data_IF_749675369783
#
_entry.id   IF_749675369783
#
_cell.length_a   1.000
_cell.length_b   1.000
_cell.length_c   1.000
_cell.angle_alpha   90.00
_cell.angle_beta   90.00
_cell.angle_gamma   90.00
#
_symmetry.space_group_name_H-M   'P 1'
#
loop_
_entity.id
_entity.type
_entity.pdbx_description
1 polymer ?
#
# COMPACT_ATOMS: atom_id res chain seq x y z
N UNK A 1 -0.26 -12.84 21.61
CA UNK A 1 -0.52 -12.04 20.31
C UNK A 1 -0.77 -10.70 20.36
N UNK A 2 -0.10 -9.83 19.32
CA UNK A 2 -0.67 -8.44 19.27
C UNK A 2 -1.35 -8.12 18.22
N UNK A 3 -2.45 -7.15 18.30
CA UNK A 3 -3.03 -6.48 17.63
C UNK A 3 -2.48 -4.99 16.93
N UNK A 4 -2.42 -5.21 15.61
CA UNK A 4 -1.89 -3.33 14.85
C UNK A 4 -2.72 -2.97 14.23
N UNK A 5 -2.89 -1.74 13.47
CA UNK A 5 -3.31 -1.12 12.99
C UNK A 5 -2.54 -1.18 11.31
N UNK A 6 -3.38 -0.93 10.59
CA UNK A 6 -2.91 -1.00 9.24
C UNK A 6 -2.34 0.48 9.14
N UNK A 7 -1.31 0.85 7.89
CA UNK A 7 -0.78 2.21 7.44
C UNK A 7 -0.44 2.68 6.24
N UNK A 8 0.11 3.37 5.84
CA UNK A 8 0.93 4.19 4.63
C UNK A 8 2.06 5.22 5.17
N UNK A 9 3.08 4.84 4.82
CA UNK A 9 4.19 6.25 5.03
C UNK A 9 5.09 6.15 3.69
N UNK A 10 5.63 7.04 3.45
CA UNK A 10 6.31 7.38 2.37
C UNK A 10 8.03 7.07 2.73
N UNK A 11 8.58 6.02 1.59
CA UNK A 11 9.53 5.97 1.56
C UNK A 11 10.29 7.12 0.51
N UNK A 12 10.40 7.38 -0.50
CA UNK A 12 10.68 8.56 -1.19
C UNK A 12 9.91 8.52 -2.54
N UNK A 13 9.63 9.47 -2.66
CA UNK A 13 9.30 10.08 -3.68
C UNK A 13 9.74 10.89 -4.70
N UNK A 14 9.99 11.23 -6.33
CA UNK A 14 10.17 12.10 -6.80
C UNK A 14 10.34 13.06 -6.46
N UNK A 15 11.89 13.96 -6.33
CA UNK A 15 11.73 15.28 -5.98
C UNK A 15 10.77 16.26 -6.83
N UNK A 16 10.48 17.25 -6.26
CA UNK A 16 9.09 18.32 -7.33
C UNK A 16 8.27 17.34 -8.48
N UNK A 17 7.61 16.34 -8.22
CA UNK A 17 7.11 15.69 -9.14
C UNK A 17 6.29 16.00 -10.42
N UNK A 18 5.31 17.38 -9.75
CA UNK A 18 4.69 17.98 -10.99
C UNK A 18 6.07 18.75 -12.04
N UNK A 19 7.11 19.14 -11.71
CA UNK A 19 8.68 19.73 -12.31
C UNK A 19 9.04 18.88 -13.14
N UNK A 20 9.26 17.61 -12.77
CA UNK A 20 9.54 16.23 -13.50
C UNK A 20 9.03 15.80 -14.86
N UNK A 21 7.55 16.11 -14.72
CA UNK A 21 6.73 15.61 -15.84
C UNK A 21 6.42 16.67 -16.51
N UNK A 22 6.44 17.93 -16.31
CA UNK A 22 6.61 19.06 -16.74
C UNK A 22 7.97 19.13 -17.80
N UNK A 23 9.09 18.75 -17.42
CA UNK A 23 10.28 18.87 -17.79
C UNK A 23 9.95 17.53 -18.76
N UNK A 24 9.78 16.22 -18.68
CA UNK A 24 9.56 15.21 -20.20
C UNK A 24 8.52 15.69 -21.11
N UNK A 25 7.27 16.24 -20.81
CA UNK A 25 6.20 16.63 -21.37
C UNK A 25 7.03 17.63 -22.59
N UNK A 26 7.59 18.54 -21.90
CA UNK A 26 7.92 19.66 -22.93
C UNK A 26 9.00 19.03 -23.99
N UNK A 27 9.70 18.19 -23.65
CA UNK A 27 10.88 17.55 -24.27
C UNK A 27 10.20 17.25 -25.73
N UNK A 28 8.63 16.66 -25.73
CA UNK A 28 8.05 16.15 -26.46
C UNK A 28 6.98 17.34 -27.83
N UNK A 29 7.44 18.41 -27.50
CA UNK A 29 7.09 19.59 -28.72
C UNK A 29 8.34 20.46 -28.49
N UNK A 30 9.27 20.45 -27.84
CA UNK A 30 10.69 21.26 -27.38
C UNK A 30 9.54 22.45 -27.56
N UNK A 31 9.46 22.25 -26.42
CA UNK A 31 8.78 23.90 -25.63
C UNK A 31 9.18 24.17 -24.00
N UNK A 32 10.55 23.61 -24.24
CA UNK A 32 11.17 24.09 -22.88
C UNK A 32 11.59 25.40 -22.13
N UNK A 33 11.06 26.74 -23.67
CA UNK A 33 11.01 27.93 -23.25
C UNK A 33 9.59 28.31 -22.57
N UNK A 34 8.48 27.82 -22.28
CA UNK A 34 7.67 27.50 -21.73
C UNK A 34 7.09 27.65 -20.20
N UNK A 35 8.73 26.89 -19.85
CA UNK A 35 8.70 26.35 -18.35
C UNK A 35 9.00 27.92 -17.33
N UNK A 36 8.19 27.61 -16.68
CA UNK A 36 8.14 29.04 -15.67
C UNK A 36 8.00 28.18 -14.06
N UNK A 37 8.04 29.38 -13.20
CA UNK A 37 8.16 28.83 -11.83
C UNK A 37 7.18 28.32 -11.15
N UNK A 38 5.74 28.57 -12.05
CA UNK A 38 4.67 28.35 -11.70
C UNK A 38 3.83 27.49 -12.74
N UNK A 39 4.50 27.14 -13.82
CA UNK A 39 4.13 25.96 -15.14
C UNK A 39 3.72 25.01 -14.98
N UNK A 40 4.09 24.42 -14.24
CA UNK A 40 4.32 22.71 -13.28
C UNK A 40 3.13 22.60 -13.31
N UNK A 41 2.35 22.75 -12.49
CA UNK A 41 1.00 22.68 -11.66
C UNK A 41 -0.32 22.42 -13.00
N UNK A 42 -0.39 23.48 -13.42
CA UNK A 42 -1.45 23.49 -14.79
C UNK A 42 -0.88 22.38 -15.98
N UNK A 43 0.48 22.26 -15.91
CA UNK A 43 0.90 21.34 -16.79
C UNK A 43 0.70 19.98 -16.57
N UNK A 44 0.91 19.52 -15.20
CA UNK A 44 0.54 18.17 -14.60
C UNK A 44 -1.09 17.80 -14.41
N UNK A 45 -2.05 19.39 -14.06
CA UNK A 45 -3.40 19.07 -14.22
C UNK A 45 -3.99 18.44 -15.51
N UNK A 46 -3.49 19.80 -16.47
CA UNK A 46 -3.67 19.27 -17.81
C UNK A 46 -3.43 17.73 -18.87
N UNK A 47 -1.95 17.65 -18.35
CA UNK A 47 -1.51 16.09 -18.86
C UNK A 47 -2.44 14.93 -18.02
N UNK A 48 -3.02 15.34 -17.09
CA UNK A 48 -3.84 14.66 -15.86
C UNK A 48 -5.23 14.16 -16.79
N UNK A 49 -5.73 15.54 -16.90
CA UNK A 49 -7.20 15.69 -17.27
C UNK A 49 -7.66 15.13 -18.76
N UNK A 50 -6.19 15.49 -19.73
CA UNK A 50 -6.72 15.51 -21.43
C UNK A 50 -6.13 14.03 -21.61
N UNK A 51 -5.78 12.86 -20.72
CA UNK A 51 -5.26 11.30 -20.56
C UNK A 51 -3.86 11.38 -21.58
N UNK A 52 -3.05 12.12 -21.88
CA UNK A 52 -2.09 12.13 -22.19
C UNK A 52 -0.77 11.16 -20.22
N UNK A 53 -1.25 10.42 -19.89
CA UNK A 53 -0.98 9.46 -18.91
C UNK A 53 0.66 9.45 -18.95
N UNK A 54 1.05 8.88 -20.23
CA UNK A 54 2.47 8.57 -20.30
C UNK A 54 3.19 9.66 -19.83
N UNK A 55 3.20 11.22 -19.90
CA UNK A 55 3.62 11.90 -19.16
C UNK A 55 4.05 11.87 -17.56
N UNK A 56 3.06 11.52 -16.86
CA UNK A 56 2.80 11.15 -15.24
C UNK A 56 3.79 9.91 -15.19
N UNK A 57 4.07 9.27 -16.03
CA UNK A 57 5.25 7.83 -15.53
C UNK A 57 6.55 8.54 -15.26
N UNK A 58 7.04 9.81 -15.72
CA UNK A 58 8.37 10.63 -15.14
C UNK A 58 8.25 10.31 -13.84
N UNK A 59 7.17 10.48 -13.02
CA UNK A 59 7.45 10.98 -11.53
C UNK A 59 6.99 9.45 -10.71
N UNK A 60 7.46 8.96 -9.73
CA UNK A 60 7.49 7.82 -8.90
C UNK A 60 7.26 8.14 -7.48
N UNK A 61 6.69 7.33 -7.22
CA UNK A 61 6.82 7.00 -5.07
C UNK A 61 7.30 5.59 -4.93
N UNK A 62 7.71 4.94 -3.82
CA UNK A 62 7.86 3.96 -2.95
C UNK A 62 7.16 4.23 -1.50
N UNK A 63 6.04 3.62 -1.45
CA UNK A 63 5.45 3.34 -0.26
C UNK A 63 5.73 2.08 0.51
N UNK A 64 5.60 2.52 2.37
CA UNK A 64 5.32 1.25 3.10
C UNK A 64 4.15 1.11 3.03
N UNK A 65 3.31 -0.19 3.27
CA UNK A 65 1.95 -0.68 3.80
C UNK A 65 2.29 -1.40 4.51
N UNK A 66 1.63 -1.08 5.58
CA UNK A 66 1.45 -2.23 7.06
C UNK A 66 -0.03 -3.09 6.82
N UNK A 67 -0.41 -4.07 6.58
CA UNK A 67 -1.57 -4.48 6.57
C UNK A 67 -1.62 -5.85 6.94
N UNK A 68 -2.92 -7.21 6.01
CA UNK A 68 -2.23 -8.20 6.67
C UNK A 68 -1.96 -9.02 5.31
N UNK A 69 -1.88 -10.23 5.65
CA UNK A 69 -1.42 -10.78 4.31
C UNK A 69 -2.07 -11.57 2.88
N UNK A 70 -3.41 -11.31 3.59
CA UNK A 70 -4.87 -11.34 2.78
C UNK A 70 -4.72 -10.07 1.71
N UNK A 71 -4.75 -9.21 2.04
CA UNK A 71 -4.49 -7.64 1.57
C UNK A 71 -3.15 -7.69 0.72
N UNK A 72 -2.52 -8.00 0.69
CA UNK A 72 -1.10 -7.69 0.38
C UNK A 72 -1.17 -8.85 -0.61
N UNK A 73 -1.85 -9.81 -1.01
CA UNK A 73 -2.28 -10.55 -2.00
C UNK A 73 -3.01 -9.59 -3.25
N UNK A 74 -3.95 -8.99 -2.46
CA UNK A 74 -4.83 -7.93 -3.72
C UNK A 74 -3.71 -7.20 -4.15
N UNK A 75 -3.03 -6.18 -3.19
CA UNK A 75 -1.67 -5.37 -3.73
C UNK A 75 -0.94 -5.75 -4.80
N UNK A 76 -0.56 -6.89 -4.73
CA UNK A 76 1.08 -7.57 -5.89
C UNK A 76 0.08 -7.87 -7.20
N UNK A 77 -1.02 -7.87 -7.14
CA UNK A 77 -1.96 -7.72 -8.67
C UNK A 77 -1.69 -6.79 -9.32
N UNK A 78 -0.96 -5.67 -8.78
CA UNK A 78 -1.03 -4.24 -9.68
C UNK A 78 0.57 -4.31 -10.16
N UNK A 79 0.85 -5.06 -11.39
CA UNK A 79 1.88 -5.61 -11.97
C UNK A 79 2.85 -4.61 -12.48
N UNK A 80 2.43 -3.53 -12.66
CA UNK A 80 3.42 -2.57 -13.10
C UNK A 80 4.01 -1.66 -12.03
N UNK A 81 4.57 -2.50 -10.83
CA UNK A 81 5.37 -1.97 -10.00
C UNK A 81 6.08 -3.05 -9.12
N UNK A 82 7.16 -2.49 -7.97
CA UNK A 82 8.19 -3.61 -7.95
C UNK A 82 7.65 -3.91 -6.14
N UNK A 83 8.10 -4.50 -5.56
CA UNK A 83 7.44 -4.85 -4.40
C UNK A 83 8.59 -5.65 -3.30
N UNK A 84 8.36 -5.15 -2.28
CA UNK A 84 9.78 -5.88 -1.26
C UNK A 84 8.68 -5.87 -0.02
N UNK A 85 8.56 -7.26 0.39
CA UNK A 85 7.31 -7.73 1.40
C UNK A 85 7.89 -8.61 2.68
N UNK A 86 7.61 -8.32 3.53
CA UNK A 86 8.28 -9.13 4.93
C UNK A 86 8.15 -10.61 4.73
N UNK A 87 9.07 -11.46 5.05
CA UNK A 87 9.04 -12.98 4.34
C UNK A 87 8.70 -13.96 5.96
N UNK A 88 7.76 -14.88 5.57
CA UNK A 88 7.51 -15.62 6.70
C UNK A 88 8.63 -16.87 6.67
N UNK A 89 9.00 -16.71 5.29
CA UNK A 89 9.84 -17.76 5.93
C UNK A 89 11.67 -17.91 6.11
N UNK A 90 11.90 -15.92 6.29
CA UNK A 90 13.29 -15.15 7.19
C UNK A 90 13.16 -14.58 8.63
N UNK A 91 11.17 -14.42 8.46
CA UNK A 91 11.20 -13.83 9.79
C UNK A 91 10.43 -15.03 11.05
N UNK A 92 11.23 -15.34 12.10
CA UNK A 92 10.87 -16.26 13.14
C UNK A 92 10.11 -15.06 13.96
N UNK A 93 8.98 -15.26 14.42
CA UNK A 93 8.00 -14.77 15.16
C UNK A 93 8.62 -15.40 16.56
N UNK A 94 8.82 -16.68 17.10
CA UNK A 94 9.87 -17.11 18.17
C UNK A 94 10.98 -16.08 18.61
N UNK A 95 11.37 -15.20 17.94
CA UNK A 95 12.07 -14.42 18.22
C UNK A 95 12.15 -13.14 19.27
N UNK A 96 13.18 -12.61 19.96
CA UNK A 96 12.96 -11.30 20.71
C UNK A 96 12.00 -10.29 19.88
N UNK A 97 12.66 -9.95 18.37
CA UNK A 97 12.44 -8.96 17.47
C UNK A 97 11.14 -8.97 17.60
N UNK A 98 10.87 -9.75 17.81
CA UNK A 98 9.19 -9.97 17.50
C UNK A 98 7.99 -9.95 18.74
N UNK A 99 8.71 -10.29 19.79
CA UNK A 99 8.09 -10.10 21.20
C UNK A 99 7.68 -11.71 21.34
N UNK A 100 8.12 -12.64 20.96
CA UNK A 100 7.90 -14.29 20.97
C UNK A 100 6.61 -14.41 20.93
N UNK A 101 5.81 -13.57 19.30
CA UNK A 101 4.67 -13.90 19.03
C UNK A 101 4.48 -12.68 17.91
N UNK A 102 3.23 -13.69 17.34
CA UNK A 102 2.37 -12.96 16.22
C UNK A 102 1.51 -11.64 16.31
N UNK A 103 1.70 -10.65 15.10
CA UNK A 103 1.21 -9.49 15.06
C UNK A 103 0.11 -9.55 14.15
N UNK A 104 -1.42 -9.23 14.46
CA UNK A 104 -2.72 -9.46 13.41
C UNK A 104 -2.91 -8.42 12.90
N UNK A 105 -3.42 -8.03 12.00
CA UNK A 105 -4.53 -7.07 11.78
C UNK A 105 -6.03 -7.49 11.69
N UNK A 106 -6.61 -6.85 12.83
CA UNK A 106 -8.16 -6.85 12.74
C UNK A 106 -8.69 -6.12 11.75
N UNK A 107 -9.65 -7.32 11.20
CA UNK A 107 -10.71 -6.35 10.25
C UNK A 107 -12.11 -5.44 10.49
N UNK A 108 -11.71 -4.88 9.16
CA UNK A 108 -12.84 -3.93 9.79
C UNK A 108 -13.75 -3.89 10.45
N UNK A 109 -14.70 -4.06 11.15
CA UNK A 109 -15.48 -4.19 12.38
C UNK A 109 -15.92 -5.36 13.09
N UNK A 110 -15.13 -5.92 13.24
CA UNK A 110 -14.84 -7.17 13.66
C UNK A 110 -14.65 -7.09 15.27
N UNK A 111 -13.92 -5.96 15.61
CA UNK A 111 -14.32 -5.84 16.88
C UNK A 111 -15.28 -5.28 17.85
N UNK A 112 -16.62 -5.14 16.72
CA UNK A 112 -17.99 -4.80 17.08
C UNK A 112 -18.47 -6.20 16.95
N UNK A 113 -17.90 -6.73 16.31
CA UNK A 113 -18.84 -8.09 15.53
C UNK A 113 -19.11 -9.22 17.10
N UNK A 114 -20.27 -10.01 17.02
CA UNK A 114 -20.57 -11.24 18.17
C UNK A 114 -19.55 -11.83 18.07
N UNK A 115 -18.64 -12.13 16.69
CA UNK A 115 -17.99 -13.46 16.26
C UNK A 115 -16.41 -12.93 17.14
N UNK A 116 -16.03 -11.55 17.31
CA UNK A 116 -14.40 -10.95 17.70
C UNK A 116 -13.92 -12.12 18.86
N UNK A 117 -14.81 -12.69 19.49
CA UNK A 117 -14.11 -13.70 20.91
C UNK A 117 -13.49 -15.06 19.85
N UNK A 118 -14.47 -15.18 19.01
CA UNK A 118 -13.88 -16.39 17.98
C UNK A 118 -12.70 -16.38 17.20
N UNK A 119 -13.23 -14.78 16.48
CA UNK A 119 -12.13 -14.67 15.86
C UNK A 119 -10.55 -14.70 16.37
N UNK A 120 -10.69 -13.89 17.86
CA UNK A 120 -9.28 -13.37 18.68
C UNK A 120 -8.76 -15.07 19.22
N UNK A 121 -9.42 -15.66 19.33
CA UNK A 121 -8.98 -16.98 19.72
C UNK A 121 -8.99 -18.47 18.72
N UNK A 122 -8.99 -18.15 17.68
CA UNK A 122 -8.27 -18.68 16.22
C UNK A 122 -6.89 -18.55 15.92
N UNK A 123 -7.02 -16.99 16.30
CA UNK A 123 -5.41 -16.20 15.67
C UNK A 123 -4.61 -16.81 17.25
N UNK A 124 -5.52 -16.77 18.63
CA UNK A 124 -4.20 -17.39 19.45
C UNK A 124 -3.96 -18.88 19.35
N UNK A 125 -4.86 -19.41 18.63
CA UNK A 125 -4.19 -20.68 18.28
C UNK A 125 -3.48 -20.87 17.62
N UNK A 126 -3.60 -20.37 16.05
CA UNK A 126 -2.62 -20.34 15.64
C UNK A 126 -1.43 -19.59 15.75
N UNK A 127 -1.24 -18.44 16.45
CA UNK A 127 0.26 -18.63 17.38
C UNK A 127 0.77 -19.19 18.03
N UNK A 128 -0.42 -19.79 18.98
CA UNK A 128 0.42 -21.19 20.45
C UNK A 128 0.49 -22.14 19.49
N UNK A 129 0.14 -23.11 18.27
CA UNK A 129 0.52 -23.79 17.27
C UNK A 129 1.77 -23.73 16.46
N UNK A 130 1.82 -22.04 16.22
CA UNK A 130 3.38 -21.79 15.31
C UNK A 130 4.64 -22.28 16.60
N UNK A 131 4.33 -21.19 17.21
CA UNK A 131 5.39 -21.80 18.79
C UNK A 131 5.54 -22.37 18.90
N UNK A 132 4.51 -23.62 19.15
CA UNK A 132 4.79 -24.85 19.67
C UNK A 132 5.63 -25.77 18.33
N UNK A 133 5.45 -25.98 17.39
CA UNK A 133 6.08 -26.52 16.24
C UNK A 133 7.67 -25.65 16.20
N UNK A 134 7.74 -24.82 16.52
CA UNK A 134 9.13 -24.15 15.86
C UNK A 134 9.80 -24.32 17.56
N UNK A 135 9.45 -24.69 18.74
CA UNK A 135 9.73 -24.74 19.69
C UNK A 135 10.48 -26.44 20.16
N UNK A 136 9.47 -27.49 19.43
CA UNK A 136 10.04 -28.63 18.59
C UNK A 136 11.04 -28.81 17.55
N UNK A 137 11.07 -27.61 16.92
CA UNK A 137 12.55 -28.09 15.79
C UNK A 137 11.99 -27.76 14.49
N UNK A 138 10.34 -27.59 14.43
CA UNK A 138 9.95 -26.99 12.95
C UNK A 138 10.30 -25.87 12.27
N UNK A 139 11.30 -26.05 11.07
CA UNK A 139 11.68 -24.71 10.53
C UNK A 139 10.61 -23.77 10.44
N UNK A 140 11.09 -22.45 10.93
CA UNK A 140 9.72 -21.44 10.35
C UNK A 140 9.11 -21.28 9.07
N UNK A 141 9.95 -21.40 8.17
CA UNK A 141 9.41 -21.80 7.46
C UNK A 141 8.41 -23.09 6.73
N UNK A 142 8.00 -23.91 7.63
CA UNK A 142 7.31 -25.09 7.52
C UNK A 142 5.84 -24.39 8.52
N UNK A 143 6.57 -23.95 9.91
CA UNK A 143 5.89 -23.30 10.93
C UNK A 143 4.59 -22.35 10.22
N UNK A 144 5.22 -22.05 9.62
CA UNK A 144 4.05 -20.91 9.43
C UNK A 144 2.92 -21.30 8.53
N UNK A 145 2.97 -22.04 7.93
CA UNK A 145 1.65 -23.08 7.23
C UNK A 145 0.49 -22.46 8.27
N UNK A 146 1.22 -22.38 9.63
CA UNK A 146 -0.90 -22.65 10.20
C UNK A 146 -0.95 -21.17 10.75
N UNK A 147 -0.05 -19.73 10.08
CA UNK A 147 -0.82 -18.79 10.29
C UNK A 147 -1.24 -18.09 9.79
N UNK A 148 -2.39 -17.11 10.11
CA UNK A 148 -3.56 -16.53 9.41
C UNK A 148 -3.22 -15.79 8.58
N UNK A 149 -4.55 -15.39 7.57
CA UNK A 149 -4.35 -14.64 6.60
C UNK A 149 -4.34 -12.91 7.40
N UNK A 150 -4.41 -13.30 8.34
CA UNK A 150 -5.08 -11.48 9.28
C UNK A 150 -3.56 -11.61 10.07
N UNK A 151 -2.46 -12.12 9.67
CA UNK A 151 -1.16 -11.75 10.11
C UNK A 151 -0.52 -10.52 9.44
N UNK A 152 -0.03 -9.70 10.10
CA UNK A 152 0.05 -8.32 9.75
C UNK A 152 1.63 -8.77 9.31
N UNK A 153 1.42 -7.97 7.78
CA UNK A 153 2.79 -8.11 7.29
C UNK A 153 2.97 -6.27 6.67
N UNK A 154 4.67 -5.86 6.24
CA UNK A 154 5.24 -4.82 5.84
C UNK A 154 5.00 -5.27 4.42
N UNK A 155 4.85 -4.76 3.10
CA UNK A 155 5.12 -4.35 1.50
C UNK A 155 5.25 -2.87 1.77
N UNK A 156 6.59 -3.02 0.75
CA UNK A 156 7.02 -1.73 0.06
C UNK A 156 6.59 -1.45 -1.50
N UNK A 157 5.70 -0.98 -1.80
CA UNK A 157 5.56 -0.91 -3.11
C UNK A 157 6.01 0.18 -4.17
N UNK A 158 6.61 0.02 -4.90
CA UNK A 158 7.32 1.21 -6.03
C UNK A 158 7.01 1.31 -7.22
N UNK A 159 5.95 2.62 -7.50
CA UNK A 159 4.99 2.84 -8.71
C UNK A 159 5.88 4.06 -9.51
N UNK A 160 5.48 4.18 -10.35
CA UNK A 160 5.29 5.08 -11.15
C UNK A 160 3.71 6.03 -10.86
N UNK A 161 3.42 7.46 -10.73
CA UNK A 161 2.45 8.47 -10.66
C UNK A 161 1.23 7.46 -11.58
N UNK A 162 1.31 6.89 -13.13
CA UNK A 162 0.39 6.59 -13.39
C UNK A 162 -0.41 5.15 -12.74
N UNK A 163 0.63 4.36 -12.35
CA UNK A 163 0.33 2.96 -11.80
C UNK A 163 -0.13 3.02 -10.19
N UNK A 164 0.12 4.36 -9.56
CA UNK A 164 -0.47 4.85 -8.42
C UNK A 164 -1.75 5.23 -8.70
N UNK A 165 -2.16 5.80 -9.60
CA UNK A 165 -3.84 6.44 -9.67
C UNK A 165 -4.43 5.22 -9.82
N UNK A 166 -3.98 4.24 -10.61
CA UNK A 166 -4.52 3.06 -10.96
C UNK A 166 -5.07 2.37 -10.39
N UNK A 167 -4.34 1.79 -9.12
CA UNK A 167 -4.30 1.36 -7.90
C UNK A 167 -5.26 1.92 -6.81
N UNK A 168 -5.65 3.42 -6.65
CA UNK A 168 -6.57 3.95 -6.25
C UNK A 168 -7.82 3.33 -7.06
N UNK A 169 -7.85 4.01 -8.22
CA UNK A 169 -9.04 3.74 -9.13
C UNK A 169 -9.34 2.57 -9.21
N UNK A 170 -9.03 1.41 -8.77
CA UNK A 170 -9.01 -0.19 -8.59
C UNK A 170 -9.56 -0.67 -7.64
N UNK A 171 -8.87 -0.10 -6.26
CA UNK A 171 -9.10 0.02 -5.36
C UNK A 171 -10.04 0.81 -4.17
N UNK A 172 -10.15 1.78 -4.76
CA UNK A 172 -10.89 3.17 -3.91
C UNK A 172 -12.63 2.43 -4.14
N UNK A 173 -13.33 1.83 -4.90
CA UNK A 173 -14.72 1.92 -5.38
C UNK A 173 -15.49 1.15 -3.85
N UNK A 174 -16.56 1.34 -3.68
CA UNK A 174 -17.09 0.43 -2.61
C UNK A 174 -17.02 -1.23 -2.63
N UNK A 175 -17.13 -1.47 -3.94
CA UNK A 175 -17.13 -3.13 -4.31
C UNK A 175 -15.65 -4.02 -3.94
N UNK A 176 -14.66 -2.86 -3.84
CA UNK A 176 -13.50 -3.30 -3.06
C UNK A 176 -13.76 -3.89 -1.48
N UNK A 177 -12.59 -4.87 -0.81
CA UNK A 177 -12.46 -4.88 0.66
C UNK A 177 -12.53 -4.00 1.25
N UNK A 178 -12.95 -3.65 2.23
CA UNK A 178 -13.12 -2.40 3.53
C UNK A 178 -11.41 -1.81 3.59
N UNK A 179 -10.54 -3.28 3.77
CA UNK A 179 -9.07 -2.94 4.29
C UNK A 179 -8.38 -2.10 2.80
N UNK A 180 -8.54 -2.97 2.14
CA UNK A 180 -7.51 -2.13 0.43
C UNK A 180 -8.26 -0.81 0.21
N UNK A 181 -9.59 -0.86 0.39
CA UNK A 181 -10.07 0.77 0.08
C UNK A 181 -9.70 2.50 1.45
N UNK A 182 -9.33 1.20 2.48
CA UNK A 182 -8.62 2.21 2.85
C UNK A 182 -7.12 2.47 3.15
N UNK A 183 -6.68 1.45 2.37
CA UNK A 183 -5.25 1.85 1.90
C UNK A 183 -5.10 2.46 0.97
N UNK A 184 -6.16 2.64 0.16
CA UNK A 184 -6.01 3.17 -1.19
C UNK A 184 -5.87 4.84 -0.71
N UNK A 185 -7.28 5.32 0.10
CA UNK A 185 -7.76 6.41 0.60
C UNK A 185 -6.55 7.25 1.08
N UNK A 186 -5.35 6.35 2.36
CA UNK A 186 -4.70 6.50 2.73
C UNK A 186 -3.45 7.46 1.64
N UNK A 187 -3.02 6.19 0.66
CA UNK A 187 -1.77 6.30 -0.18
C UNK A 187 -2.59 7.58 -0.86
N UNK A 188 -3.83 7.94 -1.20
CA UNK A 188 -4.01 8.92 -2.24
C UNK A 188 -4.29 10.57 -1.43
N UNK A 189 -3.79 10.04 0.12
CA UNK A 189 -3.63 11.73 1.02
C UNK A 189 -2.44 12.05 0.81
N UNK A 190 -1.75 11.25 0.54
CA UNK A 190 -1.05 11.08 1.29
C UNK A 190 0.38 11.56 -0.50
N UNK A 191 -0.10 10.79 -1.44
CA UNK A 191 0.37 11.47 -3.14
C UNK A 191 -0.26 12.45 -2.93
N UNK A 192 -1.16 13.22 -2.87
CA UNK A 192 -1.92 14.32 -3.04
C UNK A 192 -1.12 15.35 -2.27
N UNK A 193 -0.09 15.41 -1.53
CA UNK A 193 0.74 16.32 -0.37
C UNK A 193 1.98 16.43 -1.47
N UNK A 194 2.05 16.15 -2.32
CA UNK A 194 3.20 15.72 -2.99
C UNK A 194 2.76 16.34 -4.44
N UNK A 195 1.54 16.19 -4.87
CA UNK A 195 1.27 16.20 -6.63
C UNK A 195 -0.30 16.19 -6.32
N UNK A 196 -0.84 17.54 -5.97
CA UNK A 196 -1.97 17.74 -6.18
C UNK A 196 -2.86 17.70 -7.79
N UNK A 197 -1.78 18.55 -8.44
CA UNK A 197 -2.63 18.26 -9.80
C UNK A 197 -2.28 17.18 -10.56
N UNK A 198 -1.96 16.04 -10.10
CA UNK A 198 -1.96 14.45 -10.54
C UNK A 198 -3.22 14.05 -9.54
N UNK A 199 -3.13 13.68 -8.28
CA UNK A 199 -4.46 13.27 -7.72
C UNK A 199 -5.38 13.64 -7.53
N UNK A 200 -5.45 14.74 -7.59
CA UNK A 200 -6.28 15.79 -6.92
C UNK A 200 -7.84 15.33 -7.56
N UNK A 201 -8.33 14.93 -8.76
CA UNK A 201 -9.42 14.51 -9.21
C UNK A 201 -9.63 13.30 -8.73
N UNK A 202 -8.57 12.59 -8.23
CA UNK A 202 -9.37 11.59 -7.61
C UNK A 202 -9.98 11.77 -6.16
N UNK A 203 -9.95 12.26 -5.45
CA UNK A 203 -10.28 13.05 -3.92
C UNK A 203 -11.85 12.79 -4.21
N UNK A 204 -13.02 13.00 -4.86
CA UNK A 204 -14.39 12.99 -5.32
C UNK A 204 -14.63 11.56 -6.15
N UNK A 205 -14.17 11.13 -6.15
CA UNK A 205 -14.43 9.58 -7.39
C UNK A 205 -15.42 8.77 -6.23
N UNK A 206 -14.82 8.53 -5.22
CA UNK A 206 -15.00 7.35 -3.97
C UNK A 206 -15.75 8.00 -3.08
N UNK A 207 -17.05 7.40 -2.80
CA UNK A 207 -17.51 7.66 -1.28
C UNK A 207 -16.53 6.41 -0.31
N UNK A 208 -16.00 7.26 0.65
CA UNK A 208 -14.99 6.83 1.38
C UNK A 208 -15.68 6.31 3.01
N UNK A 209 -16.66 6.35 2.99
CA UNK A 209 -17.45 6.28 4.36
C UNK A 209 -17.53 4.82 4.42
#
# INVERSE_FOLDING_TARGET
MKISEQSVSLIWITPDPEKAIEQAGRTCYKSEDKITDSSAARFAEQMTTTGHHAMIEHASASLRIITDRGISHEIVRHRLASYAQESTRYCNYSGDKFANGITVICPPGMEKSPHYEAWYAACELSESTYLSMVHHGVKPEIARSVLPTCLKTEIVMTANFREWRHFIQLRGPKAGHPQIRSIARDCLNLLMGYAPNVFGDLVGLFDWS
#
